data_IF_480604583674
#
_entry.id   IF_480604583674
#
_cell.length_a   1.000
_cell.length_b   1.000
_cell.length_c   1.000
_cell.angle_alpha   90.00
_cell.angle_beta   90.00
_cell.angle_gamma   90.00
#
_symmetry.space_group_name_H-M   'P 1'
#
loop_
_entity.id
_entity.type
_entity.pdbx_description
1 polymer ?
#
# COMPACT_ATOMS: atom_id res chain seq x y z
N UNK A 1 -9.56 20.66 0.31
CA UNK A 1 -10.38 19.25 -0.45
C UNK A 1 -9.41 17.92 -0.09
N UNK A 2 -9.41 17.12 0.96
CA UNK A 2 -9.13 16.48 1.41
C UNK A 2 -8.95 15.26 0.02
N UNK A 3 -7.90 14.43 -0.28
CA UNK A 3 -7.75 13.42 -1.40
C UNK A 3 -7.55 12.28 -0.65
N UNK A 4 -8.43 11.02 -0.56
CA UNK A 4 -7.94 9.87 -0.65
C UNK A 4 -7.63 9.06 -1.01
N UNK A 5 -5.90 8.57 -0.77
CA UNK A 5 -5.30 7.61 -1.24
C UNK A 5 -5.38 6.25 -0.64
N UNK A 6 -5.51 5.05 -1.99
CA UNK A 6 -5.42 4.02 -2.06
C UNK A 6 -3.87 3.45 -2.59
N UNK A 7 -3.30 3.12 -1.45
CA UNK A 7 -1.64 2.23 -2.15
C UNK A 7 -1.51 0.54 -1.36
N UNK A 8 -1.04 0.17 -2.68
CA UNK A 8 -1.66 -1.12 -3.24
C UNK A 8 0.09 -1.41 -3.31
N UNK A 9 0.24 -2.82 -2.72
CA UNK A 9 1.41 -3.22 -2.51
C UNK A 9 2.88 -1.72 -1.83
N UNK A 10 2.46 -1.74 -1.21
CA UNK A 10 2.68 -0.58 -0.20
C UNK A 10 4.32 -0.69 0.33
N UNK A 11 4.77 -1.63 -0.04
CA UNK A 11 6.24 -2.11 0.84
C UNK A 11 6.34 -1.29 1.66
N UNK A 12 7.58 -0.44 2.20
CA UNK A 12 7.48 -0.03 3.68
C UNK A 12 7.10 1.94 3.55
N UNK A 13 6.17 1.86 1.84
CA UNK A 13 5.64 2.89 2.00
C UNK A 13 6.50 4.50 1.46
N UNK A 14 7.41 4.28 0.62
CA UNK A 14 8.19 5.14 -0.16
C UNK A 14 6.92 5.96 -1.19
N UNK A 15 6.18 5.52 -1.95
CA UNK A 15 5.28 6.04 -2.37
C UNK A 15 4.33 6.66 -2.28
N UNK A 16 3.34 6.13 -0.83
CA UNK A 16 2.62 7.08 -0.10
C UNK A 16 2.91 8.17 0.84
N UNK A 17 4.43 8.25 1.49
CA UNK A 17 4.89 9.26 2.00
C UNK A 17 5.09 10.42 0.99
N UNK A 18 5.90 10.12 -0.19
CA UNK A 18 5.60 11.31 -1.30
C UNK A 18 4.41 12.02 -1.31
N UNK A 19 3.06 11.23 -1.70
CA UNK A 19 2.13 11.84 -1.46
C UNK A 19 1.51 13.01 -0.37
N UNK A 20 1.90 11.85 0.90
CA UNK A 20 1.45 12.55 1.90
C UNK A 20 1.79 14.05 2.53
N UNK A 21 3.11 14.30 1.95
CA UNK A 21 4.17 15.20 1.71
C UNK A 21 4.12 16.61 1.02
N UNK A 22 3.34 16.53 -0.43
CA UNK A 22 2.76 17.17 -1.38
C UNK A 22 2.21 18.69 -0.34
N UNK A 23 2.70 19.93 -0.66
CA UNK A 23 2.35 20.90 -0.38
C UNK A 23 0.87 21.42 -1.48
N UNK A 24 0.96 20.22 -2.60
CA UNK A 24 0.21 21.22 -3.62
C UNK A 24 -1.43 20.51 -3.38
N UNK A 25 -1.41 19.91 -2.68
CA UNK A 25 -2.89 18.82 -2.06
C UNK A 25 -2.74 17.96 -0.94
N UNK A 26 -3.97 18.30 -0.02
CA UNK A 26 -3.68 17.41 1.02
C UNK A 26 -4.15 15.80 0.76
N UNK A 27 -3.43 15.07 0.41
CA UNK A 27 -3.51 13.88 0.20
C UNK A 27 -3.33 12.95 1.59
N UNK A 28 -4.25 12.36 1.68
CA UNK A 28 -4.55 11.25 3.45
C UNK A 28 -4.42 9.81 2.55
N UNK A 29 -3.62 9.48 2.95
CA UNK A 29 -3.77 7.71 2.70
C UNK A 29 -5.04 7.32 3.52
N UNK A 30 -6.00 6.79 3.13
CA UNK A 30 -6.96 6.33 3.62
C UNK A 30 -7.09 4.41 3.97
N UNK A 31 -6.32 3.95 3.03
CA UNK A 31 -5.45 2.57 3.13
C UNK A 31 -3.76 2.32 2.66
N UNK A 32 -2.95 1.17 3.26
CA UNK A 32 -2.20 0.99 2.61
C UNK A 32 -1.84 -0.31 2.72
N UNK A 33 -1.89 -1.48 1.84
CA UNK A 33 -1.96 -3.00 1.62
C UNK A 33 -0.84 -3.60 1.34
N UNK A 34 -0.37 -4.22 2.59
CA UNK A 34 1.12 -4.87 2.18
C UNK A 34 1.20 -6.45 2.54
N UNK A 35 1.85 -7.45 1.87
CA UNK A 35 1.57 -8.93 2.72
C UNK A 35 3.02 -8.95 3.31
N UNK A 36 4.04 -8.22 3.33
CA UNK A 36 5.19 -8.43 4.42
C UNK A 36 5.34 -7.80 5.35
N UNK A 37 5.63 -8.79 6.68
CA UNK A 37 5.25 -7.84 7.83
C UNK A 37 6.02 -7.44 8.21
N UNK A 38 7.35 -6.90 8.10
CA UNK A 38 8.05 -6.07 7.73
C UNK A 38 7.84 -5.03 7.46
N UNK A 39 7.97 -5.07 6.19
CA UNK A 39 6.97 -3.52 5.43
C UNK A 39 6.14 -3.05 6.38
N UNK A 40 4.67 -4.16 6.64
CA UNK A 40 3.57 -3.69 6.94
C UNK A 40 4.13 -2.81 8.76
N UNK A 41 4.95 -3.44 9.57
CA UNK A 41 5.65 -2.48 10.83
C UNK A 41 6.25 -1.63 10.42
N UNK A 42 6.46 -0.97 9.44
CA UNK A 42 7.24 0.30 8.68
C UNK A 42 5.92 1.13 8.35
N UNK A 43 5.44 0.44 7.80
CA UNK A 43 4.30 1.57 7.43
C UNK A 43 3.35 1.89 8.63
N UNK A 44 2.94 1.25 9.84
CA UNK A 44 2.29 1.55 10.75
C UNK A 44 3.15 2.41 11.68
N UNK A 45 4.42 2.28 11.93
CA UNK A 45 5.20 3.24 12.72
C UNK A 45 5.24 4.92 11.61
N UNK A 46 5.13 4.46 10.53
CA UNK A 46 5.13 5.84 9.55
C UNK A 46 3.70 6.51 9.59
N UNK A 47 2.65 5.81 9.66
CA UNK A 47 1.42 5.96 9.14
C UNK A 47 1.11 7.16 10.77
N UNK A 48 1.34 6.52 11.93
CA UNK A 48 1.88 6.79 13.12
C UNK A 48 2.30 8.18 13.79
N UNK A 49 3.49 8.38 12.92
CA UNK A 49 4.49 9.30 13.10
C UNK A 49 3.70 10.66 11.98
N UNK A 50 3.34 10.31 10.78
CA UNK A 50 2.49 11.13 10.20
C UNK A 50 1.35 11.88 10.75
N UNK A 51 0.50 11.00 11.51
CA UNK A 51 -0.84 11.81 12.55
C UNK A 51 -0.23 12.45 13.44
N UNK A 52 0.82 12.08 14.41
CA UNK A 52 1.10 13.12 15.18
C UNK A 52 2.05 14.71 14.30
N UNK A 53 2.74 14.45 13.78
CA UNK A 53 3.23 15.25 13.08
C UNK A 53 1.60 16.32 11.98
N UNK A 54 0.72 16.14 11.96
CA UNK A 54 -0.69 16.90 11.50
C UNK A 54 -1.62 16.76 12.53
N UNK A 55 -1.09 16.38 14.47
CA UNK A 55 -2.05 17.04 15.11
C UNK A 55 -1.55 17.72 15.82
N UNK A 56 -2.26 19.21 15.31
CA UNK A 56 -1.67 20.64 16.31
C UNK A 56 -0.96 20.63 17.30
N UNK A 57 -2.21 19.46 18.46
CA UNK A 57 -1.79 19.35 19.95
C UNK A 57 -0.33 18.56 20.50
N UNK A 58 0.19 18.14 19.37
CA UNK A 58 1.69 17.20 19.32
C UNK A 58 2.82 18.41 19.89
N UNK A 59 3.48 18.49 21.41
CA UNK A 59 4.62 19.09 21.25
C UNK A 59 5.68 18.26 21.85
N UNK A 60 6.76 19.73 22.40
CA UNK A 60 8.00 18.98 22.00
C UNK A 60 8.01 17.45 22.72
N UNK A 61 7.12 17.18 24.49
CA UNK A 61 7.45 16.32 25.16
C UNK A 61 6.66 15.17 24.61
N UNK A 62 5.98 15.07 23.27
CA UNK A 62 5.15 14.08 22.67
C UNK A 62 6.47 13.68 22.01
N UNK A 63 6.78 14.07 21.64
CA UNK A 63 7.96 13.73 20.57
C UNK A 63 9.58 13.31 21.26
N UNK A 64 9.95 13.91 22.50
CA UNK A 64 10.85 13.68 23.02
C UNK A 64 10.29 12.15 23.81
N UNK A 65 9.10 11.80 24.10
CA UNK A 65 8.51 10.27 24.74
C UNK A 65 8.58 9.55 23.62
N UNK A 66 7.93 10.12 22.53
CA UNK A 66 7.94 8.89 20.75
C UNK A 66 9.61 8.46 20.85
N UNK A 67 10.49 9.84 20.26
CA UNK A 67 11.76 9.09 20.09
C UNK A 67 12.48 8.46 20.96
N UNK A 68 12.33 7.89 22.58
CA UNK A 68 12.84 7.52 23.44
C UNK A 68 12.21 6.12 23.38
N UNK A 69 10.72 6.05 22.75
CA UNK A 69 10.53 4.38 22.85
C UNK A 69 10.92 3.98 21.25
N UNK A 70 11.08 4.76 20.16
CA UNK A 70 11.45 4.63 19.51
C UNK A 70 13.23 3.82 19.39
N UNK A 71 13.72 4.55 20.23
CA UNK A 71 15.28 4.29 20.63
C UNK A 71 15.03 2.96 21.33
N UNK A 72 14.36 2.79 22.08
CA UNK A 72 14.23 1.95 23.52
C UNK A 72 14.01 0.92 22.53
N UNK A 73 13.22 0.77 21.71
CA UNK A 73 12.07 -0.83 21.93
C UNK A 73 13.28 -1.58 19.96
N UNK A 74 12.73 -2.79 20.47
CA UNK A 74 13.08 -3.89 19.56
C UNK A 74 12.16 -3.40 17.82
N UNK A 75 12.44 -3.34 16.45
CA UNK A 75 11.34 -3.64 15.45
C UNK A 75 9.99 -4.06 16.01
N UNK A 76 10.18 -5.20 16.15
CA UNK A 76 8.91 -6.17 16.23
C UNK A 76 7.96 -6.15 17.68
N UNK A 77 8.36 -5.31 18.54
CA UNK A 77 7.57 -4.95 19.97
C UNK A 77 7.34 -3.50 19.44
N UNK A 78 8.55 -2.77 19.13
CA UNK A 78 8.17 -1.27 19.13
C UNK A 78 6.78 -0.78 19.06
N UNK A 79 5.63 -0.80 17.52
CA UNK A 79 4.21 -0.76 17.73
C UNK A 79 3.65 -1.00 19.05
N UNK A 80 4.10 -1.96 19.58
CA UNK A 80 3.13 -2.64 20.52
C UNK A 80 3.47 -1.78 21.54
N UNK A 81 4.57 -1.18 21.77
CA UNK A 81 4.87 -0.19 23.26
C UNK A 81 4.31 0.89 22.56
N UNK A 82 4.37 1.49 21.60
CA UNK A 82 3.16 2.85 21.21
C UNK A 82 2.51 2.55 21.64
N UNK A 83 1.78 1.65 21.49
CA UNK A 83 0.29 1.53 21.21
C UNK A 83 -0.10 1.27 22.37
N UNK A 84 0.95 0.84 23.55
CA UNK A 84 -0.02 0.32 24.77
C UNK A 84 0.83 2.18 25.96
N UNK A 85 1.31 2.94 25.15
CA UNK A 85 1.66 4.35 26.13
C UNK A 85 0.53 4.94 26.49
N UNK A 86 0.91 5.37 27.94
CA UNK A 86 0.35 6.37 29.07
C UNK A 86 -0.65 7.57 27.78
N UNK A 87 0.88 7.94 26.97
CA UNK A 87 0.29 9.40 26.28
C UNK A 87 -0.94 8.92 24.84
N UNK A 88 -1.84 9.33 25.23
CA UNK A 88 -3.49 9.37 24.72
C UNK A 88 -2.92 9.65 22.90
N UNK A 89 -2.26 11.07 22.97
CA UNK A 89 -2.12 11.54 21.30
C UNK A 89 -1.10 10.07 20.52
N UNK A 90 -0.23 9.47 21.13
CA UNK A 90 0.29 8.47 20.66
C UNK A 90 -0.66 7.39 20.33
N UNK A 91 -1.28 7.06 21.20
CA UNK A 91 -2.16 5.70 21.24
C UNK A 91 -3.06 6.07 20.41
N UNK A 92 -3.69 7.28 20.24
CA UNK A 92 -4.51 7.90 18.68
C UNK A 92 -4.04 7.66 17.96
N UNK A 93 -2.83 7.80 17.33
CA UNK A 93 -1.83 7.46 16.07
C UNK A 93 -1.80 6.14 15.93
N UNK A 94 -1.58 5.33 16.81
CA UNK A 94 -1.35 3.71 16.51
C UNK A 94 -2.54 3.51 16.15
N UNK A 95 -3.44 4.24 16.34
CA UNK A 95 -4.65 3.48 16.42
C UNK A 95 -5.46 3.73 14.99
N UNK A 96 -5.27 5.37 14.65
CA UNK A 96 -4.97 5.55 12.96
C UNK A 96 -4.46 4.94 12.31
N UNK A 97 -2.95 4.25 12.81
CA UNK A 97 -1.85 3.55 12.13
C UNK A 97 -2.20 2.05 11.62
N UNK A 98 -3.07 1.45 12.28
CA UNK A 98 -3.65 -0.05 12.65
C UNK A 98 -4.90 0.38 11.87
N UNK A 99 -5.95 1.41 11.28
CA UNK A 99 -6.78 1.30 10.00
C UNK A 99 -6.18 1.41 9.20
N UNK A 100 -4.90 2.37 8.93
CA UNK A 100 -4.56 2.84 7.84
C UNK A 100 -3.51 1.71 6.83
N UNK A 101 -3.12 1.18 7.42
CA UNK A 101 -1.77 -0.06 7.20
C UNK A 101 -2.76 -1.44 7.38
N UNK A 102 -2.20 -2.10 6.43
CA UNK A 102 -3.53 -3.35 6.65
C UNK A 102 -1.96 -4.48 6.00
N UNK A 103 -2.32 -5.82 6.56
CA UNK A 103 -1.70 -6.68 6.33
C UNK A 103 -2.39 -7.77 5.28
N UNK A 104 -2.12 -7.78 4.44
CA UNK A 104 -3.11 -8.60 3.54
C UNK A 104 -2.10 -8.77 2.22
N UNK A 105 -2.41 -10.33 2.10
CA UNK A 105 -1.82 -10.45 0.31
C UNK A 105 -3.43 -10.25 -0.92
N UNK A 106 -3.13 -9.95 -1.89
CA UNK A 106 -3.90 -9.59 -2.71
C UNK A 106 -3.60 -10.61 -3.80
N UNK A 107 -4.64 -11.12 -4.05
CA UNK A 107 -4.94 -12.10 -5.01
C UNK A 107 -6.35 -12.59 -5.79
N UNK A 108 -6.48 -13.44 -6.65
CA UNK A 108 -7.67 -13.23 -6.96
C UNK A 108 -9.10 -13.99 -6.17
N UNK A 109 -8.55 -14.95 -5.22
CA UNK A 109 -9.50 -15.82 -3.94
C UNK A 109 -9.90 -14.53 -2.66
N UNK A 110 -9.40 -13.70 -2.52
CA UNK A 110 -9.80 -12.36 -1.48
C UNK A 110 -9.65 -11.13 -2.32
N UNK A 111 -10.56 -10.85 -3.34
CA UNK A 111 -10.95 -9.41 -3.87
C UNK A 111 -11.94 -9.11 -2.76
N UNK A 112 -13.03 -9.73 -2.89
CA UNK A 112 -13.80 -9.18 -1.78
C UNK A 112 -14.03 -8.75 -0.68
N UNK A 113 -12.91 -9.30 0.02
CA UNK A 113 -12.18 -8.73 1.25
C UNK A 113 -11.41 -7.50 1.17
N UNK A 114 -10.76 -7.72 0.22
CA UNK A 114 -9.51 -6.37 -0.07
C UNK A 114 -10.95 -5.21 -0.73
N UNK A 115 -12.15 -5.35 -1.44
CA UNK A 115 -13.06 -4.29 -1.85
C UNK A 115 -13.76 -3.73 -0.70
N UNK A 116 -13.57 -4.56 0.17
CA UNK A 116 -14.61 -4.33 1.64
C UNK A 116 -13.80 -3.38 2.47
N UNK A 117 -12.17 -3.97 2.65
CA UNK A 117 -11.83 -3.08 3.72
C UNK A 117 -11.12 -1.76 3.21
N UNK A 118 -10.88 -1.68 2.25
CA UNK A 118 -10.71 -0.40 1.15
C UNK A 118 -12.49 0.51 0.92
N UNK A 119 -13.22 -0.05 0.69
CA UNK A 119 -14.51 0.38 1.15
C UNK A 119 -14.76 1.22 2.29
N UNK A 120 -14.44 0.52 3.07
CA UNK A 120 -14.63 0.54 4.87
C UNK A 120 -13.69 2.11 4.96
N UNK A 121 -13.01 2.16 5.08
CA UNK A 121 -11.65 3.22 4.76
C UNK A 121 -11.95 4.75 4.10
N UNK A 122 -12.73 4.02 2.85
CA UNK A 122 -13.07 5.24 2.30
C UNK A 122 -14.34 6.16 2.73
N UNK A 123 -14.86 5.50 3.78
CA UNK A 123 -16.12 6.02 4.19
C UNK A 123 -16.08 7.46 4.74
N UNK A 124 -15.13 8.20 5.55
CA UNK A 124 -14.84 9.16 6.05
C UNK A 124 -15.08 10.45 4.49
N UNK A 125 -14.37 9.29 3.48
CA UNK A 125 -14.53 10.64 2.24
C UNK A 125 -15.83 10.24 1.15
N UNK A 126 -16.94 9.61 1.53
CA UNK A 126 -18.11 9.81 0.91
C UNK A 126 -19.20 10.69 0.62
N UNK A 127 -19.44 10.93 -0.18
CA UNK A 127 -20.18 12.02 -0.45
C UNK A 127 -21.39 11.96 -0.84
N UNK A 128 -22.86 12.04 0.07
CA UNK A 128 -24.56 11.54 -0.07
C UNK A 128 -23.90 9.90 -0.74
N UNK A 129 -23.18 9.57 -0.03
CA UNK A 129 -23.68 7.52 0.19
C UNK A 129 -22.64 7.12 -1.37
N UNK A 130 -21.64 8.10 -2.11
CA UNK A 130 -21.57 7.37 -3.28
C UNK A 130 -19.72 7.70 -2.98
N UNK A 131 -18.68 6.65 -3.69
CA UNK A 131 -17.38 6.88 -3.40
C UNK A 131 -16.99 8.16 -3.73
N UNK A 132 -15.89 8.51 -3.03
CA UNK A 132 -14.77 10.18 -3.32
C UNK A 132 -14.80 9.97 -4.95
N UNK A 133 -15.29 10.49 -5.75
CA UNK A 133 -14.48 10.61 -7.28
C UNK A 133 -13.44 11.47 -6.87
N UNK A 134 -12.24 11.68 -6.09
CA UNK A 134 -11.10 12.31 -6.01
C UNK A 134 -10.40 11.55 -5.73
N UNK A 135 -10.71 9.98 -5.09
CA UNK A 135 -9.54 9.30 -5.18
C UNK A 135 -8.75 9.09 -5.87
N UNK A 136 -7.51 9.19 -5.61
CA UNK A 136 -6.10 8.47 -5.73
C UNK A 136 -5.97 6.77 -5.22
N UNK A 137 -5.30 6.34 -6.47
CA UNK A 137 -4.85 4.88 -6.66
C UNK A 137 -3.37 4.85 -7.20
N UNK A 138 -2.67 4.36 -5.88
CA UNK A 138 -1.06 3.87 -5.87
C UNK A 138 -0.64 2.87 -5.90
N UNK A 139 0.78 1.90 -6.42
CA UNK A 139 1.11 1.38 -6.01
C UNK A 139 2.10 0.54 -6.78
N UNK A 140 3.04 -0.30 -6.65
CA UNK A 140 3.98 -0.79 -7.56
C UNK A 140 3.45 -2.79 -7.28
N UNK A 141 3.17 -3.11 -8.49
CA UNK A 141 2.71 -4.35 -8.73
C UNK A 141 3.93 -5.42 -8.66
N UNK A 142 4.33 -6.21 -8.43
CA UNK A 142 5.38 -6.66 -8.81
C UNK A 142 6.04 -7.05 -10.37
N UNK A 143 6.85 -7.32 -10.58
CA UNK A 143 7.12 -7.28 -12.03
C UNK A 143 8.50 -8.56 -12.00
N UNK A 144 8.43 -9.48 -10.73
CA UNK A 144 9.62 -10.15 -10.58
C UNK A 144 9.41 -11.45 -11.26
N UNK A 145 7.91 -11.63 -11.44
CA UNK A 145 7.25 -12.82 -11.93
C UNK A 145 7.75 -12.45 -13.71
N UNK A 146 7.71 -11.74 -14.48
CA UNK A 146 7.83 -11.38 -15.65
C UNK A 146 9.39 -11.72 -16.40
N UNK A 147 10.42 -11.99 -15.48
CA UNK A 147 11.64 -11.74 -15.55
C UNK A 147 12.28 -13.68 -16.27
N UNK A 148 13.36 -13.42 -16.91
CA UNK A 148 13.86 -14.58 -17.21
C UNK A 148 15.15 -14.72 -15.63
N UNK A 149 15.52 -13.46 -15.46
CA UNK A 149 16.43 -13.81 -14.11
C UNK A 149 15.56 -14.54 -13.06
N UNK A 150 14.31 -14.42 -12.84
CA UNK A 150 13.82 -14.98 -11.90
C UNK A 150 13.43 -16.24 -11.46
N UNK A 151 13.13 -16.93 -12.84
CA UNK A 151 13.22 -18.01 -13.48
C UNK A 151 14.52 -18.89 -13.31
N UNK A 152 15.56 -18.28 -13.39
CA UNK A 152 17.70 -18.69 -13.22
C UNK A 152 17.52 -18.39 -11.64
N UNK A 153 17.39 -17.76 -10.67
CA UNK A 153 16.99 -18.30 -8.69
C UNK A 153 16.31 -19.19 -8.81
N UNK A 154 15.36 -19.70 -9.14
CA UNK A 154 14.08 -20.86 -9.04
C UNK A 154 14.54 -22.09 -9.94
N UNK A 155 16.01 -22.31 -10.62
CA UNK A 155 15.99 -23.13 -11.19
C UNK A 155 16.92 -24.51 -10.24
N UNK A 156 17.10 -23.49 -9.18
CA UNK A 156 17.75 -24.76 -8.20
C UNK A 156 16.99 -25.49 -7.66
N UNK A 157 15.26 -25.06 -7.18
CA UNK A 157 14.31 -25.49 -6.82
C UNK A 157 13.52 -26.56 -7.96
N UNK A 158 13.64 -28.01 -7.42
CA UNK A 158 13.40 -28.96 -8.64
C UNK A 158 11.60 -28.71 -8.30
N UNK A 159 10.93 -28.20 -8.48
CA UNK A 159 9.39 -28.44 -8.36
C UNK A 159 9.01 -26.74 -9.30
N UNK A 160 10.06 -26.07 -9.66
CA UNK A 160 9.65 -24.89 -10.43
C UNK A 160 8.85 -24.87 -11.91
N UNK A 161 7.27 -24.54 -11.56
CA UNK A 161 6.80 -24.63 -12.86
C UNK A 161 6.19 -23.27 -13.39
N UNK A 162 6.91 -22.39 -13.91
CA UNK A 162 6.53 -21.17 -14.93
C UNK A 162 5.31 -20.59 -14.60
N UNK A 163 4.17 -21.76 -15.34
CA UNK A 163 2.73 -21.68 -15.42
C UNK A 163 2.16 -21.56 -14.34
N UNK A 164 2.60 -21.88 -13.58
CA UNK A 164 2.12 -22.27 -11.75
C UNK A 164 2.27 -21.02 -10.65
N UNK A 165 3.48 -19.99 -11.42
CA UNK A 165 3.48 -18.86 -10.54
C UNK A 165 2.24 -17.93 -10.76
N UNK A 166 1.61 -18.09 -9.32
CA UNK A 166 0.86 -17.19 -9.22
C UNK A 166 0.87 -15.38 -9.46
N UNK A 167 1.91 -14.88 -9.05
CA UNK A 167 2.85 -13.83 -9.31
C UNK A 167 2.90 -13.17 -10.38
N UNK A 168 2.64 -13.82 -11.88
CA UNK A 168 2.71 -12.84 -13.06
C UNK A 168 1.16 -12.70 -13.10
N UNK A 169 0.04 -12.45 -12.58
CA UNK A 169 -1.24 -11.85 -12.83
C UNK A 169 -1.19 -10.86 -11.22
N UNK A 170 -0.83 -10.73 -10.29
CA UNK A 170 -0.61 -9.36 -9.13
C UNK A 170 -0.82 -8.21 -9.70
N UNK A 171 -0.53 -7.55 -11.34
CA UNK A 171 -1.35 -6.80 -11.85
C UNK A 171 -2.49 -6.52 -11.69
N UNK A 172 -3.51 -7.52 -11.96
CA UNK A 172 -4.54 -7.85 -12.40
C UNK A 172 -5.51 -7.67 -11.00
N UNK A 173 -4.58 -7.81 -10.14
CA UNK A 173 -5.45 -6.81 -8.54
C UNK A 173 -5.48 -5.48 -8.46
N UNK A 174 -4.54 -5.02 -9.49
CA UNK A 174 -4.52 -3.34 -9.18
C UNK A 174 -5.49 -3.03 -10.04
N UNK A 175 -5.96 -4.13 -11.22
CA UNK A 175 -6.63 -3.25 -12.17
C UNK A 175 -7.83 -3.60 -11.52
N UNK A 176 -8.12 -4.74 -10.73
CA UNK A 176 -9.50 -4.95 -10.03
C UNK A 176 -10.04 -3.94 -9.09
N UNK A 177 -8.88 -3.02 -8.55
CA UNK A 177 -9.20 -1.90 -7.53
C UNK A 177 -9.54 -0.76 -8.00
N UNK A 178 -8.93 -0.51 -9.51
CA UNK A 178 -9.46 0.49 -10.65
C UNK A 178 -10.71 0.46 -11.41
N UNK A 179 -11.14 -1.06 -11.57
CA UNK A 179 -12.24 -1.38 -12.09
C UNK A 179 -13.82 -0.61 -11.25
N UNK A 180 -13.32 -1.40 -9.91
CA UNK A 180 -14.39 -0.94 -9.53
C UNK A 180 -14.69 0.42 -8.48
N UNK A 181 -13.40 0.81 -7.77
CA UNK A 181 -13.28 2.14 -7.33
C UNK A 181 -13.00 3.22 -7.78
N UNK A 182 -12.74 3.08 -9.89
CA UNK A 182 -13.41 4.26 -10.48
C UNK A 182 -11.93 5.84 -10.28
N UNK A 183 -10.81 5.36 -9.58
CA UNK A 183 -10.04 6.31 -9.04
C UNK A 183 -9.96 7.88 -9.89
N UNK A 184 -9.81 9.14 -9.36
CA UNK A 184 -9.64 10.18 -10.56
C UNK A 184 -8.28 10.22 -11.52
N UNK A 185 -7.40 9.21 -10.48
CA UNK A 185 -6.13 9.65 -11.28
C UNK A 185 -5.92 7.89 -10.10
N UNK A 186 -4.52 7.28 -11.28
CA UNK A 186 -3.87 6.42 -10.32
C UNK A 186 -2.16 6.04 -11.22
N UNK A 187 -1.30 5.80 -10.27
CA UNK A 187 0.30 6.03 -10.37
C UNK A 187 0.43 4.25 -10.08
N UNK A 188 0.95 3.50 -11.50
CA UNK A 188 1.60 2.49 -11.33
C UNK A 188 2.80 2.78 -11.24
N UNK A 189 3.60 2.57 -10.25
CA UNK A 189 5.10 2.13 -10.55
C UNK A 189 5.98 0.98 -10.65
N UNK A 190 6.67 0.65 -11.69
CA UNK A 190 7.36 -0.12 -12.04
C UNK A 190 9.13 0.00 -12.57
N UNK A 191 9.63 -1.31 -12.41
CA UNK A 191 11.22 -0.94 -12.89
C UNK A 191 11.42 -0.88 -14.88
N UNK A 192 12.03 -0.08 -15.08
CA UNK A 192 12.91 -0.19 -16.73
C UNK A 192 12.38 -1.41 -17.05
N UNK A 193 12.51 -2.73 -16.75
CA UNK A 193 12.90 -4.03 -17.61
C UNK A 193 11.46 -3.92 -18.01
N UNK A 194 10.27 -3.59 -17.26
CA UNK A 194 9.17 -4.17 -17.49
C UNK A 194 8.88 -3.52 -18.94
N UNK A 195 9.19 -2.89 -19.77
CA UNK A 195 9.35 -2.74 -20.95
C UNK A 195 10.04 -3.77 -21.94
N UNK A 196 10.72 -4.64 -21.46
CA UNK A 196 11.44 -5.85 -22.10
C UNK A 196 10.95 -7.28 -21.77
N UNK A 197 10.03 -7.29 -21.00
CA UNK A 197 9.34 -8.30 -20.11
C UNK A 197 8.86 -9.21 -20.91
N UNK A 198 8.52 -10.00 -21.12
CA UNK A 198 7.79 -11.45 -22.01
C UNK A 198 7.25 -12.54 -20.72
N UNK A 199 5.80 -12.80 -21.35
CA UNK A 199 5.41 -14.19 -20.60
C UNK A 199 4.53 -14.81 -21.67
N UNK A 200 4.68 -16.39 -21.88
CA UNK A 200 5.02 -16.31 -23.29
C UNK A 200 5.17 -15.86 -24.17
N UNK A 201 4.18 -15.66 -25.42
CA UNK A 201 4.50 -14.63 -26.36
C UNK A 201 4.83 -13.69 -26.64
N UNK A 202 3.96 -12.86 -25.67
CA UNK A 202 3.53 -11.57 -25.37
C UNK A 202 4.56 -10.59 -24.44
N UNK A 203 4.55 -9.30 -24.72
CA UNK A 203 5.31 -8.16 -24.54
C UNK A 203 4.46 -7.95 -23.21
N UNK A 204 4.55 -7.83 -21.63
CA UNK A 204 3.35 -7.52 -20.66
C UNK A 204 3.45 -6.07 -20.63
N UNK A 205 4.22 -5.47 -21.05
CA UNK A 205 3.65 -3.50 -21.41
C UNK A 205 2.43 -3.73 -21.89
N UNK A 206 2.55 -4.18 -23.53
CA UNK A 206 1.50 -4.18 -24.28
C UNK A 206 0.36 -4.64 -23.42
N UNK A 207 0.41 -5.70 -22.58
CA UNK A 207 -0.43 -6.15 -21.97
C UNK A 207 -1.32 -5.49 -20.55
N UNK A 208 -0.80 -5.17 -20.12
CA UNK A 208 -1.16 -4.09 -19.60
C UNK A 208 -1.77 -2.80 -19.70
N UNK A 209 -1.34 -1.87 -20.76
CA UNK A 209 -1.45 -1.01 -21.52
C UNK A 209 -3.05 -1.33 -22.14
N UNK A 210 -3.32 -2.70 -22.91
CA UNK A 210 -4.22 -2.87 -23.19
C UNK A 210 -5.55 -3.06 -22.38
N UNK A 211 -5.32 -3.39 -21.01
CA UNK A 211 -6.02 -4.17 -20.04
C UNK A 211 -5.90 -2.88 -19.45
N UNK A 212 -5.47 -2.16 -18.98
CA UNK A 212 -5.79 -0.37 -18.47
C UNK A 212 -7.39 0.07 -19.46
N UNK A 213 -6.68 -0.03 -20.77
CA UNK A 213 -7.57 0.37 -21.65
C UNK A 213 -9.55 0.10 -21.08
N UNK A 214 -9.55 -1.11 -20.45
CA UNK A 214 -10.53 -1.88 -20.29
C UNK A 214 -10.55 -2.99 -18.84
N UNK A 215 -10.12 -2.36 -17.99
CA UNK A 215 -9.80 -2.39 -16.29
C UNK A 215 -10.56 -3.94 -15.71
N UNK A 216 -11.81 -3.41 -17.12
CA UNK A 216 -13.02 -5.14 -15.85
C UNK A 216 -14.22 -4.36 -17.46
#
# INVERSE_FOLDING_TARGET
MTIPVIDLFAGPGGLGEGFSRSCAADFRIAISIEKDGMAHETLRLRAAHRELRRNPKTNQRVWELWDSLVEASPWNTLFSSLHCCENDLIREACQHAEHEAHQLTLGPDNRSEVSREIRKRLEPYMDKGKLPNNAVLIGGPPCQAYSVVGRSRNKGTKKYVAEQDHRHFLYEEYLHVIAEFRPAVFVMENVKGILSSRVGDGRIFQRIMADLKRPG
#
